data_IF_129942667386
#
_entry.id   IF_129942667386
#
_cell.length_a   1.000
_cell.length_b   1.000
_cell.length_c   1.000
_cell.angle_alpha   90.00
_cell.angle_beta   90.00
_cell.angle_gamma   90.00
#
_symmetry.space_group_name_H-M   'P 1'
#
loop_
_entity.id
_entity.type
_entity.pdbx_description
1 polymer ?
#
# COMPACT_ATOMS: atom_id res chain seq x y z
N UNK A 1 35.61 7.86 6.91
CA UNK A 1 36.95 7.22 6.48
C UNK A 1 36.02 6.12 5.37
N UNK A 2 36.66 5.51 4.51
CA UNK A 2 36.76 4.84 3.83
C UNK A 2 37.88 4.04 3.74
N UNK A 3 37.56 2.45 4.53
CA UNK A 3 38.32 1.76 5.14
C UNK A 3 38.77 0.39 4.66
N UNK A 4 39.05 0.45 3.32
CA UNK A 4 39.52 0.11 2.68
C UNK A 4 39.20 -0.87 1.76
N UNK A 5 37.70 -1.38 1.65
CA UNK A 5 36.98 -2.22 0.91
C UNK A 5 36.12 -1.16 -0.43
N UNK A 6 36.58 -1.23 -1.40
CA UNK A 6 35.52 -0.57 -2.54
C UNK A 6 34.31 -1.77 -2.43
N UNK A 7 33.05 -1.49 -2.60
CA UNK A 7 31.61 -2.71 -3.04
C UNK A 7 31.33 -1.63 -4.02
N UNK A 8 30.81 -2.62 -5.19
CA UNK A 8 29.78 -2.19 -6.11
C UNK A 8 29.00 -1.57 -6.18
N UNK A 9 28.38 -0.90 -6.17
CA UNK A 9 26.92 0.48 -6.25
C UNK A 9 26.02 -0.37 -6.65
N UNK A 10 25.15 -0.82 -5.89
CA UNK A 10 24.26 -2.00 -6.41
C UNK A 10 22.67 -0.61 -6.42
N UNK A 11 21.61 -0.99 -7.37
CA UNK A 11 20.52 -0.67 -7.31
C UNK A 11 20.03 -1.53 -6.60
N UNK A 12 19.07 -0.61 -5.75
CA UNK A 12 18.25 -1.51 -4.05
C UNK A 12 17.01 -2.47 -5.17
N UNK A 13 16.87 -3.60 -4.59
CA UNK A 13 15.88 -4.37 -5.04
C UNK A 13 14.06 -3.39 -4.83
N UNK A 14 13.64 -3.43 -5.31
CA UNK A 14 12.20 -2.49 -5.87
C UNK A 14 11.09 -3.30 -6.11
N UNK A 15 10.78 -4.13 -6.58
CA UNK A 15 9.60 -5.07 -7.11
C UNK A 15 10.37 -6.64 -6.25
N UNK A 16 9.01 -6.98 -5.57
CA UNK A 16 9.11 -8.24 -4.93
C UNK A 16 8.68 -9.20 -5.09
N UNK A 17 8.91 -10.59 -5.74
CA UNK A 17 7.97 -11.99 -6.04
C UNK A 17 7.22 -12.98 -5.03
N UNK A 18 7.98 -12.34 -3.13
CA UNK A 18 7.88 -12.84 -2.25
C UNK A 18 8.39 -14.42 -2.09
N UNK A 19 9.22 -14.92 -3.22
CA UNK A 19 9.98 -15.43 -3.48
C UNK A 19 10.87 -16.05 -1.60
N UNK A 20 11.27 -15.06 -0.63
CA UNK A 20 12.16 -14.81 0.37
C UNK A 20 11.17 -15.55 1.59
N UNK A 21 11.86 -16.07 2.58
CA UNK A 21 10.93 -16.49 4.21
C UNK A 21 10.94 -15.43 5.07
N UNK A 22 11.56 -14.17 4.94
CA UNK A 22 11.79 -12.72 5.72
C UNK A 22 11.13 -11.31 4.78
N UNK A 23 10.80 -10.35 5.66
CA UNK A 23 10.66 -8.98 4.85
C UNK A 23 12.25 -8.68 4.55
N UNK A 24 11.99 -8.44 2.92
CA UNK A 24 12.71 -8.06 2.44
C UNK A 24 13.16 -6.72 2.73
N UNK A 25 14.64 -5.89 2.37
CA UNK A 25 15.29 -5.19 2.76
C UNK A 25 14.56 -3.62 2.61
N UNK A 26 13.95 -3.71 1.35
CA UNK A 26 13.45 -2.85 0.42
C UNK A 26 11.70 -2.11 1.64
N UNK A 27 11.29 -3.14 1.85
CA UNK A 27 10.15 -3.12 2.85
C UNK A 27 10.27 -3.07 4.30
N UNK A 28 9.67 -1.95 4.74
CA UNK A 28 9.06 -1.53 6.16
C UNK A 28 7.61 -1.51 6.69
N UNK A 29 7.33 -2.31 8.41
CA UNK A 29 6.20 -1.97 8.70
C UNK A 29 6.17 -0.69 8.92
N UNK A 30 5.01 0.27 9.43
CA UNK A 30 4.81 1.85 9.91
C UNK A 30 5.08 1.18 11.38
N UNK A 31 5.42 0.72 11.84
CA UNK A 31 5.78 0.29 13.05
C UNK A 31 6.33 -0.96 13.32
N UNK A 32 7.26 -1.66 14.73
CA UNK A 32 7.91 -2.62 14.45
C UNK A 32 7.46 -3.68 14.29
N UNK A 33 7.60 -4.78 13.28
CA UNK A 33 7.21 -5.55 13.24
C UNK A 33 6.42 -6.59 13.79
N UNK A 34 5.16 -7.19 13.65
CA UNK A 34 5.14 -8.07 14.78
C UNK A 34 4.97 -9.65 13.92
N UNK A 35 5.42 -11.31 14.68
CA UNK A 35 5.21 -11.98 14.31
C UNK A 35 3.65 -12.52 13.28
N UNK A 36 2.77 -11.78 14.08
CA UNK A 36 1.42 -12.14 13.70
C UNK A 36 0.14 -10.90 12.71
N UNK A 37 1.78 -9.90 11.88
CA UNK A 37 0.91 -9.31 11.03
C UNK A 37 1.40 -9.99 9.47
N UNK A 38 2.30 -11.05 9.45
CA UNK A 38 3.01 -11.30 8.35
C UNK A 38 3.40 -12.59 8.11
N UNK A 39 3.04 -13.78 7.30
CA UNK A 39 3.62 -14.82 7.09
C UNK A 39 4.38 -14.76 5.61
N UNK A 40 5.39 -14.85 5.21
CA UNK A 40 6.52 -15.21 3.95
C UNK A 40 6.46 -16.21 3.95
N UNK A 41 6.01 -17.41 2.55
CA UNK A 41 5.87 -18.57 1.95
C UNK A 41 7.11 -18.46 0.74
N UNK A 42 8.08 -18.05 0.94
CA UNK A 42 9.12 -18.66 -0.19
C UNK A 42 9.17 -19.20 -1.26
N UNK A 43 8.29 -20.95 -0.30
CA UNK A 43 8.17 -21.79 -1.21
C UNK A 43 7.26 -21.88 -2.12
N UNK A 44 5.96 -21.15 -2.34
CA UNK A 44 4.85 -21.11 -2.98
C UNK A 44 5.05 -19.56 -3.73
N UNK A 45 6.02 -18.57 -3.23
CA UNK A 45 5.84 -17.15 -3.66
C UNK A 45 5.13 -16.46 -3.70
N UNK A 46 4.66 -16.37 -1.78
CA UNK A 46 3.92 -15.06 -1.79
C UNK A 46 4.10 -14.63 -0.07
N UNK A 47 3.77 -12.91 -0.09
CA UNK A 47 3.49 -12.93 1.53
C UNK A 47 1.71 -12.93 1.74
N UNK A 48 1.45 -13.59 2.85
CA UNK A 48 0.37 -13.30 3.83
C UNK A 48 0.58 -12.00 4.92
N UNK A 49 -0.51 -11.30 4.07
CA UNK A 49 -0.87 -10.19 5.63
C UNK A 49 -2.31 -10.46 6.45
N UNK A 50 -2.30 -10.73 7.52
CA UNK A 50 -3.23 -11.46 8.56
C UNK A 50 -4.12 -9.56 8.47
N UNK A 51 -5.51 -10.19 8.65
CA UNK A 51 -6.59 -8.72 9.06
C UNK A 51 -6.36 -8.75 10.40
N UNK A 52 -5.37 -7.56 10.92
CA UNK A 52 -4.80 -6.91 12.16
C UNK A 52 -5.93 -6.07 12.59
N UNK A 53 -6.82 -6.11 13.96
CA UNK A 53 -7.21 -5.08 14.27
C UNK A 53 -6.82 -3.73 14.38
N UNK A 54 -7.16 -2.85 13.42
CA UNK A 54 -7.07 -1.49 14.06
C UNK A 54 -6.89 -0.95 15.45
N UNK A 55 -6.46 0.38 15.72
CA UNK A 55 -6.50 1.09 17.53
C UNK A 55 -7.71 1.21 17.40
N UNK A 56 -8.40 1.26 18.80
CA UNK A 56 -9.42 1.53 19.23
C UNK A 56 -9.96 3.20 18.70
N UNK A 57 -9.11 3.69 18.78
CA UNK A 57 -9.50 5.29 18.58
C UNK A 57 -8.99 5.76 17.05
N UNK A 58 -9.13 4.27 16.22
CA UNK A 58 -9.01 4.75 14.55
C UNK A 58 -9.38 5.72 14.03
N UNK A 59 -8.82 6.26 12.90
CA UNK A 59 -9.60 7.49 11.85
C UNK A 59 -8.80 7.10 10.86
N UNK A 60 -8.11 6.62 10.56
CA UNK A 60 -7.46 6.48 9.07
C UNK A 60 -6.02 5.31 8.72
N UNK A 61 -5.82 5.16 7.81
CA UNK A 61 -5.23 4.25 7.43
C UNK A 61 -3.43 4.75 8.26
N UNK A 62 -3.20 5.78 8.43
CA UNK A 62 -2.27 6.73 9.43
C UNK A 62 -2.39 5.77 10.40
N UNK A 63 -2.86 5.36 11.65
CA UNK A 63 -2.88 4.90 12.81
C UNK A 63 -2.72 3.48 12.61
N UNK A 64 -2.70 3.33 11.70
CA UNK A 64 -2.43 1.25 11.03
C UNK A 64 -0.73 1.47 11.69
N UNK A 65 -0.45 0.17 12.25
CA UNK A 65 0.65 -0.32 12.23
C UNK A 65 1.48 -0.82 11.59
N UNK A 66 0.56 -1.80 10.41
CA UNK A 66 0.97 -3.15 10.01
C UNK A 66 0.60 -3.04 8.39
N UNK A 67 0.93 -1.81 8.33
CA UNK A 67 1.04 -1.52 6.64
C UNK A 67 2.52 -1.79 6.31
N UNK A 68 2.33 -2.57 5.38
CA UNK A 68 3.71 -3.07 4.62
C UNK A 68 4.38 -2.22 3.61
N UNK A 69 5.21 -1.26 3.82
CA UNK A 69 5.37 -0.21 3.23
C UNK A 69 6.88 -0.54 2.40
N UNK A 70 7.21 0.59 0.85
CA UNK A 70 8.15 0.62 0.53
C UNK A 70 8.31 2.01 0.38
N UNK A 71 9.69 2.82 0.49
CA UNK A 71 9.62 4.01 -0.22
C UNK A 71 9.53 3.88 -1.83
N UNK A 72 8.90 5.64 -2.21
CA UNK A 72 8.70 5.59 -3.33
C UNK A 72 10.10 6.05 -3.99
N UNK A 73 10.55 4.81 -5.56
CA UNK A 73 11.88 5.06 -5.94
C UNK A 73 12.09 6.46 -6.68
N UNK A 74 11.29 6.74 -7.54
CA UNK A 74 10.94 7.42 -8.39
C UNK A 74 9.98 8.42 -8.72
N UNK A 75 10.00 9.62 -9.36
CA UNK A 75 9.03 10.30 -9.64
C UNK A 75 7.82 10.06 -10.61
N UNK A 76 8.63 9.45 -11.62
CA UNK A 76 7.59 8.71 -12.80
C UNK A 76 7.88 7.00 -12.42
N UNK A 77 7.07 6.51 -12.05
CA UNK A 77 7.12 5.08 -11.97
C UNK A 77 5.41 4.05 -11.82
N UNK A 78 5.32 3.01 -12.44
CA UNK A 78 4.06 1.96 -12.48
C UNK A 78 4.45 1.45 -10.86
N UNK A 79 3.64 1.14 -9.79
CA UNK A 79 3.06 0.26 -8.36
C UNK A 79 2.27 -0.68 -9.14
N UNK A 80 2.35 -2.24 -9.36
CA UNK A 80 1.22 -3.28 -9.60
C UNK A 80 1.38 -4.03 -8.29
N UNK A 81 0.38 -4.86 -8.11
CA UNK A 81 0.32 -5.72 -7.25
C UNK A 81 -1.20 -6.85 -7.30
N UNK A 82 -0.86 -8.10 -7.36
CA UNK A 82 -2.15 -8.96 -7.67
C UNK A 82 -1.97 -9.19 -5.81
N UNK A 83 -3.50 -9.25 -5.36
CA UNK A 83 -4.04 -9.68 -4.09
C UNK A 83 -5.30 -10.65 -4.38
N UNK A 84 -4.91 -11.48 -3.03
CA UNK A 84 -6.05 -12.52 -3.36
C UNK A 84 -6.61 -12.23 -1.75
N UNK A 85 -7.75 -12.36 -1.56
CA UNK A 85 -7.87 -11.30 -0.21
C UNK A 85 -9.63 -12.48 0.30
N UNK A 86 -8.84 -12.94 1.54
CA UNK A 86 -9.86 -13.98 1.97
C UNK A 86 -10.58 -13.55 3.00
N UNK A 87 -11.39 -12.76 3.54
CA UNK A 87 -11.93 -12.08 4.46
C UNK A 87 -12.74 -13.37 5.23
N UNK A 88 -12.43 -12.92 6.51
CA UNK A 88 -14.26 -14.32 7.17
C UNK A 88 -15.34 -13.48 6.90
N UNK A 89 -16.17 -14.91 6.89
CA UNK A 89 -17.51 -14.47 6.45
C UNK A 89 -18.07 -14.05 8.08
N UNK A 90 -17.51 -14.44 9.29
CA UNK A 90 -18.06 -13.74 10.67
C UNK A 90 -18.34 -12.42 11.08
N UNK A 91 -17.35 -11.66 10.36
CA UNK A 91 -17.38 -10.49 10.46
C UNK A 91 -16.94 -9.81 9.50
N UNK A 92 -17.72 -8.25 9.43
CA UNK A 92 -17.76 -6.88 8.35
C UNK A 92 -16.75 -5.79 8.73
N UNK A 93 -16.18 -5.18 7.58
CA UNK A 93 -15.17 -4.48 7.79
C UNK A 93 -13.76 -4.48 7.86
N UNK A 94 -13.70 -6.32 7.78
CA UNK A 94 -12.28 -6.39 7.19
C UNK A 94 -12.13 -5.55 5.38
N UNK A 95 -10.34 -5.22 5.55
CA UNK A 95 -9.75 -4.41 4.41
C UNK A 95 -8.53 -4.53 3.97
N UNK A 96 -8.24 -4.52 2.60
CA UNK A 96 -7.13 -4.86 2.03
C UNK A 96 -6.57 -3.91 0.87
N UNK A 97 -6.05 -3.65 0.58
CA UNK A 97 -5.80 -2.79 -0.70
C UNK A 97 -4.04 -2.51 -0.90
N UNK A 98 -3.92 -1.26 -1.80
CA UNK A 98 -2.73 -0.42 -2.67
C UNK A 98 -2.65 0.51 -1.99
N UNK A 99 -1.70 1.15 -0.94
CA UNK A 99 -1.73 2.50 -0.57
C UNK A 99 -0.68 3.49 -0.97
N UNK A 100 -0.77 4.63 -1.00
CA UNK A 100 0.19 5.49 -1.68
C UNK A 100 0.30 6.62 0.04
N UNK A 101 1.02 6.77 1.07
CA UNK A 101 0.89 6.83 1.80
C UNK A 101 2.42 7.92 2.26
N UNK A 102 1.58 9.38 2.55
CA UNK A 102 2.37 10.31 3.06
C UNK A 102 1.54 11.04 3.97
N UNK A 103 1.98 12.60 4.68
CA UNK A 103 1.05 13.32 5.54
C UNK A 103 -0.41 13.26 4.82
N UNK A 104 -0.74 13.39 3.77
CA UNK A 104 -2.10 13.05 2.73
C UNK A 104 -2.01 11.44 2.27
N UNK A 105 -2.88 10.73 2.34
CA UNK A 105 -2.87 9.86 1.27
C UNK A 105 -3.93 9.18 0.59
N UNK A 106 -3.65 8.35 -0.57
CA UNK A 106 -4.96 7.79 -1.01
C UNK A 106 -4.34 5.87 -1.35
N UNK A 107 -5.50 5.78 -1.54
CA UNK A 107 -5.77 3.98 -2.47
C UNK A 107 -6.66 3.01 -2.56
N UNK A 108 -6.56 2.18 -3.17
CA UNK A 108 -7.80 1.38 -3.31
C UNK A 108 -7.64 0.47 -2.37
N UNK A 109 -8.62 0.37 -1.93
CA UNK A 109 -9.49 -0.46 -0.65
C UNK A 109 -10.29 -1.57 -1.18
N UNK A 110 -10.56 -2.72 -1.20
CA UNK A 110 -11.00 -3.79 -0.70
C UNK A 110 -11.64 -3.91 0.28
N UNK A 111 -12.62 -3.84 0.69
CA UNK A 111 -13.93 -3.59 1.98
C UNK A 111 -14.90 -5.42 1.69
N UNK A 112 -14.65 -6.21 3.12
CA UNK A 112 -16.07 -7.29 3.13
C UNK A 112 -17.05 -6.07 3.95
N UNK A 113 -17.84 -5.77 2.92
CA UNK A 113 -18.99 -5.38 3.33
C UNK A 113 -20.78 -6.38 3.59
N UNK A 114 -21.24 -5.93 4.19
CA UNK A 114 -22.59 -6.94 4.40
C UNK A 114 -23.50 -7.48 2.91
N UNK A 115 -22.70 -6.18 1.75
CA UNK A 115 -23.64 -6.74 0.33
C UNK A 115 -22.22 -7.18 -0.47
N UNK A 116 -21.47 -7.81 0.16
CA UNK A 116 -20.01 -8.48 -0.73
C UNK A 116 -18.97 -7.48 -0.34
N UNK A 117 -18.09 -7.95 -1.53
CA UNK A 117 -16.16 -7.25 -1.61
C UNK A 117 -17.09 -5.82 -2.14
N UNK A 118 -16.35 -4.79 -1.98
CA UNK A 118 -16.53 -3.41 -2.35
C UNK A 118 -15.00 -2.79 -2.62
N UNK A 119 -14.72 -2.33 -3.98
CA UNK A 119 -13.45 -2.03 -4.03
C UNK A 119 -13.83 -0.61 -4.13
N UNK A 120 -12.71 0.27 -3.56
CA UNK A 120 -12.91 1.47 -3.60
C UNK A 120 -12.07 2.70 -3.66
N UNK A 121 -11.60 3.86 -4.14
CA UNK A 121 -10.57 4.54 -4.41
C UNK A 121 -11.04 5.33 -2.58
N UNK A 122 -10.30 5.36 -1.76
CA UNK A 122 -10.48 6.41 -1.09
C UNK A 122 -9.12 7.45 -0.78
N UNK A 123 -9.48 8.26 -0.31
CA UNK A 123 -8.44 9.60 0.19
C UNK A 123 -8.72 10.25 2.03
N UNK A 124 -7.28 10.62 2.02
CA UNK A 124 -7.13 11.46 3.41
C UNK A 124 -6.38 12.18 3.54
N UNK A 125 -6.75 13.77 3.36
CA UNK A 125 -5.54 15.01 3.39
C UNK A 125 -5.59 15.25 4.96
N UNK A 126 -4.72 15.78 5.10
CA UNK A 126 -3.87 16.07 6.52
C UNK A 126 -4.12 14.37 7.39
N UNK A 127 -4.15 13.28 7.16
CA UNK A 127 -4.17 12.29 7.96
C UNK A 127 -2.94 11.99 9.27
N UNK A 128 -1.78 12.99 8.67
CA UNK A 128 -0.95 13.16 10.12
C UNK A 128 -1.34 13.82 11.36
N UNK A 129 -3.01 14.21 11.36
CA UNK A 129 -4.06 15.39 12.29
C UNK A 129 -5.05 14.94 12.45
N UNK A 130 -4.83 13.68 12.16
CA UNK A 130 -6.46 12.52 12.62
C UNK A 130 -7.70 13.17 12.00
N UNK A 131 -7.03 13.53 10.56
CA UNK A 131 -8.72 13.56 9.53
C UNK A 131 -8.75 11.91 9.67
N UNK A 132 -10.19 12.05 8.88
CA UNK A 132 -10.75 10.41 8.59
C UNK A 132 -10.73 10.60 6.61
N UNK A 133 -11.07 9.09 6.54
CA UNK A 133 -11.04 9.09 5.01
C UNK A 133 -12.34 9.40 4.32
N UNK A 134 -11.90 9.54 2.95
CA UNK A 134 -13.05 10.37 1.96
C UNK A 134 -13.34 8.99 0.91
N UNK A 135 -14.29 8.33 1.00
CA UNK A 135 -14.38 7.50 -0.44
C UNK A 135 -14.75 8.56 -1.90
N UNK A 136 -13.89 8.13 -2.67
CA UNK A 136 -14.76 9.11 -3.81
C UNK A 136 -14.98 8.50 -5.04
N UNK A 137 -15.07 6.91 -5.31
CA UNK A 137 -15.26 6.26 -5.79
C UNK A 137 -15.71 4.48 -5.39
N UNK A 138 -16.14 3.80 -5.49
CA UNK A 138 -16.93 2.24 -5.86
C UNK A 138 -17.37 1.47 -6.49
N UNK A 139 -17.05 0.26 -6.69
CA UNK A 139 -17.17 -0.52 -7.34
C UNK A 139 -17.23 -2.05 -6.69
N UNK A 140 -18.50 -3.12 -7.31
CA UNK A 140 -18.62 -4.32 -6.26
C UNK A 140 -17.68 -5.13 -7.30
N UNK A 141 -17.30 -5.75 -6.58
CA UNK A 141 -16.28 -6.73 -6.84
C UNK A 141 -17.20 -8.59 -6.78
N UNK A 142 -16.80 -9.37 -7.28
CA UNK A 142 -17.58 -10.37 -7.53
C UNK A 142 -16.50 -11.84 -6.65
N UNK A 143 -15.08 -11.17 -6.70
CA UNK A 143 -14.16 -12.33 -5.68
C UNK A 143 -13.30 -11.52 -5.03
N UNK A 144 -12.46 -12.46 -3.97
CA UNK A 144 -11.02 -11.64 -3.57
C UNK A 144 -9.68 -11.28 -4.14
N UNK A 145 -9.59 -11.78 -5.70
CA UNK A 145 -8.85 -11.62 -6.49
C UNK A 145 -8.90 -10.56 -7.32
N UNK A 146 -7.50 -9.36 -7.04
CA UNK A 146 -7.84 -8.42 -7.77
C UNK A 146 -6.19 -8.08 -8.15
N UNK A 147 -6.24 -7.17 -9.11
CA UNK A 147 -4.88 -6.25 -9.58
C UNK A 147 -5.28 -4.87 -9.18
N UNK A 148 -4.01 -4.32 -8.73
CA UNK A 148 -3.95 -2.93 -8.02
C UNK A 148 -3.02 -2.38 -8.29
N UNK A 149 -3.07 -1.06 -9.29
CA UNK A 149 -2.50 -0.04 -9.81
C UNK A 149 -2.14 0.79 -9.46
N UNK A 150 -0.64 1.89 -9.32
CA UNK A 150 -0.81 2.95 -9.01
C UNK A 150 0.38 3.67 -9.92
N UNK A 151 0.01 4.59 -10.37
CA UNK A 151 0.92 4.91 -11.31
C UNK A 151 1.59 6.70 -11.14
N UNK A 152 2.32 6.66 -11.06
CA UNK A 152 2.93 7.92 -10.66
C UNK A 152 3.41 8.80 -11.64
N UNK A 153 3.33 10.09 -11.56
CA UNK A 153 3.78 10.85 -12.45
C UNK A 153 4.70 12.31 -12.04
N UNK A 154 5.36 12.87 -12.10
CA UNK A 154 5.74 14.15 -11.74
C UNK A 154 5.58 15.01 -12.98
N UNK A 155 5.00 16.14 -12.66
CA UNK A 155 5.10 17.58 -13.88
C UNK A 155 6.29 17.92 -13.83
N UNK A 156 6.60 18.29 -14.87
CA UNK A 156 8.25 19.29 -15.28
C UNK A 156 9.30 18.19 -15.21
N UNK A 157 10.66 18.45 -15.13
CA UNK A 157 11.81 18.12 -15.78
C UNK A 157 13.05 18.91 -14.58
N UNK A 158 12.69 19.45 -13.78
CA UNK A 158 13.43 20.23 -13.02
C UNK A 158 13.04 20.44 -11.77
N UNK A 159 13.55 19.20 -10.25
CA UNK A 159 13.11 19.38 -9.33
C UNK A 159 13.88 21.23 -9.00
N UNK A 160 13.30 22.53 -8.79
CA UNK A 160 13.20 23.35 -8.54
C UNK A 160 13.65 23.53 -6.75
N UNK A 161 14.83 22.83 -6.31
CA UNK A 161 14.71 23.33 -4.69
C UNK A 161 14.63 24.95 -4.43
N UNK A 162 13.25 25.59 -4.09
CA UNK A 162 13.70 26.95 -4.05
C UNK A 162 13.40 26.80 -2.57
N UNK A 163 13.77 27.93 -1.73
CA UNK A 163 14.47 27.83 -0.44
C UNK A 163 13.49 27.39 0.55
N UNK A 164 13.18 26.47 0.98
CA UNK A 164 12.35 25.75 1.87
C UNK A 164 11.44 25.02 1.44
N UNK A 165 11.30 24.32 -0.08
CA UNK A 165 9.82 23.52 -0.61
C UNK A 165 10.14 22.82 -1.75
N UNK A 166 9.68 21.44 -1.73
CA UNK A 166 10.26 20.47 -2.84
C UNK A 166 8.86 20.78 -3.77
N UNK A 167 9.63 21.42 -4.96
CA UNK A 167 8.58 22.09 -6.25
C UNK A 167 8.15 20.82 -6.82
N UNK A 168 8.72 19.71 -6.38
CA UNK A 168 8.02 18.58 -7.48
C UNK A 168 6.91 17.92 -6.89
N UNK A 169 6.27 18.22 -8.03
CA UNK A 169 4.51 18.10 -8.13
C UNK A 169 4.27 16.40 -8.98
N UNK A 170 4.27 15.55 -8.11
CA UNK A 170 3.91 14.35 -8.08
C UNK A 170 2.38 13.90 -8.27
N UNK A 171 1.57 13.41 -9.03
CA UNK A 171 0.40 12.73 -9.42
C UNK A 171 0.45 11.25 -9.19
N UNK A 172 -0.45 10.68 -8.48
CA UNK A 172 -0.94 9.46 -8.51
C UNK A 172 -2.46 9.01 -9.21
N UNK A 173 -2.35 8.24 -10.44
CA UNK A 173 -3.67 7.69 -10.69
C UNK A 173 -3.46 6.29 -10.33
N UNK A 174 -4.94 6.12 -9.65
CA UNK A 174 -5.16 4.41 -9.82
C UNK A 174 -6.12 3.48 -10.52
N UNK A 175 -5.80 2.47 -10.45
CA UNK A 175 -6.50 1.44 -11.33
C UNK A 175 -6.59 0.20 -10.66
N UNK A 176 -7.58 -0.72 -11.49
CA UNK A 176 -7.65 -1.91 -10.76
C UNK A 176 -8.11 -2.78 -12.19
N UNK A 177 -7.41 -4.15 -12.03
CA UNK A 177 -7.96 -5.16 -12.98
C UNK A 177 -8.38 -6.37 -12.06
N UNK A 178 -9.23 -7.00 -13.32
CA UNK A 178 -9.85 -8.05 -12.67
C UNK A 178 -9.16 -9.74 -13.05
N UNK A 179 -8.78 -9.12 -14.40
CA UNK A 179 -7.84 -10.00 -15.06
C UNK A 179 -6.57 -9.81 -15.48
N UNK A 180 -5.54 -9.12 -14.67
CA UNK A 180 -4.64 -8.88 -14.93
C UNK A 180 -4.05 -8.18 -15.95
N UNK A 181 -4.47 -7.71 -17.07
CA UNK A 181 -4.70 -7.38 -18.30
C UNK A 181 -5.10 -6.12 -18.41
N UNK A 182 -6.39 -5.61 -18.52
CA UNK A 182 -6.81 -4.23 -18.36
C UNK A 182 -7.27 -3.75 -17.49
N UNK A 183 -6.27 -2.61 -16.95
CA UNK A 183 -6.74 -1.57 -16.12
C UNK A 183 -7.92 -0.79 -16.57
N UNK A 184 -8.55 -0.75 -15.01
CA UNK A 184 -9.66 0.72 -15.29
C UNK A 184 -9.14 1.68 -14.09
N UNK A 185 -9.00 2.65 -14.55
CA UNK A 185 -9.28 3.93 -13.78
C UNK A 185 -10.11 3.88 -12.41
N UNK A 186 -9.88 4.01 -10.92
CA UNK A 186 -11.23 4.16 -10.33
C UNK A 186 -11.03 5.89 -9.27
N UNK A 187 -11.58 6.20 -8.90
CA UNK A 187 -11.98 7.82 -8.42
C UNK A 187 -10.93 8.61 -9.16
N UNK A 188 -10.14 9.56 -8.30
CA UNK A 188 -9.76 10.60 -8.92
C UNK A 188 -8.20 10.71 -8.60
N UNK A 189 -7.70 11.84 -9.02
CA UNK A 189 -5.97 11.62 -9.27
C UNK A 189 -5.83 12.51 -7.85
N UNK A 190 -4.59 11.31 -7.27
CA UNK A 190 -3.79 11.98 -6.11
C UNK A 190 -3.00 12.85 -6.36
N UNK A 191 -2.76 14.07 -5.09
CA UNK A 191 -1.74 14.53 -5.35
C UNK A 191 -0.90 13.92 -4.12
N UNK A 192 0.09 13.73 -4.62
CA UNK A 192 1.18 12.87 -3.54
C UNK A 192 2.18 13.87 -3.19
N UNK A 193 2.11 13.55 -1.44
CA UNK A 193 2.71 14.06 -0.52
C UNK A 193 3.81 13.63 0.51
N UNK A 194 5.20 13.89 0.87
CA UNK A 194 6.00 13.45 1.09
C UNK A 194 5.17 12.80 2.60
N UNK A 195 5.89 12.04 3.43
CA UNK A 195 5.66 11.30 4.90
C UNK A 195 6.95 12.50 5.73
N UNK A 196 5.93 12.67 6.94
CA UNK A 196 7.02 13.55 8.09
C UNK A 196 8.39 12.88 7.95
N UNK A 197 9.49 13.88 7.43
CA UNK A 197 10.86 13.46 7.52
C UNK A 197 11.41 12.50 6.58
N UNK A 198 10.40 11.88 5.84
CA UNK A 198 10.85 11.02 4.83
C UNK A 198 10.03 11.55 3.64
N UNK A 199 10.17 10.96 2.36
CA UNK A 199 9.34 11.23 1.13
C UNK A 199 7.83 9.88 1.33
N UNK A 200 6.87 10.26 0.44
CA UNK A 200 6.27 8.94 0.16
C UNK A 200 6.92 7.21 0.19
N UNK A 201 5.68 6.79 0.58
CA UNK A 201 5.70 5.28 0.18
C UNK A 201 4.62 4.87 -0.33
N UNK A 202 5.01 3.30 -0.64
CA UNK A 202 3.73 2.46 -1.50
C UNK A 202 3.71 0.94 -0.71
N UNK A 203 2.69 0.20 -0.89
CA UNK A 203 2.59 -0.73 -0.36
C UNK A 203 0.93 -1.31 0.05
N UNK A 204 1.21 -2.22 0.74
CA UNK A 204 -0.10 -2.94 1.13
C UNK A 204 -0.35 -3.09 2.48
N UNK A 205 -1.86 -3.64 2.37
CA UNK A 205 -2.68 -4.02 3.91
C UNK A 205 -3.26 -4.62 4.34
N UNK A 206 -3.60 -5.17 5.42
CA UNK A 206 -4.35 -5.93 5.38
C UNK A 206 -5.24 -5.86 7.11
N UNK A 207 -6.27 -5.48 7.30
CA UNK A 207 -6.92 -4.89 8.72
C UNK A 207 -8.37 -5.59 8.76
N UNK A 208 -8.65 -5.48 10.25
CA UNK A 208 -10.26 -5.29 10.55
C UNK A 208 -10.56 -4.04 11.59
N UNK A 209 -12.17 -4.17 11.91
CA UNK A 209 -11.85 -3.23 12.61
C UNK A 209 -11.65 -3.66 14.25
N UNK A 210 -11.71 -3.01 15.23
CA UNK A 210 -11.08 -3.03 16.38
C UNK A 210 -11.61 -4.17 16.90
N UNK A 211 -11.78 -5.44 16.82
CA UNK A 211 -12.48 -6.58 17.26
C UNK A 211 -11.11 -7.62 17.46
N UNK A 212 -11.05 -8.26 19.10
CA UNK A 212 -10.31 -9.21 19.33
C UNK A 212 -11.10 -10.65 18.75
N UNK A 213 -9.93 -11.20 18.18
CA UNK A 213 -10.53 -12.44 17.10
C UNK A 213 -9.04 -13.34 17.14
N UNK A 214 -9.37 -14.71 16.89
CA UNK A 214 -8.18 -15.73 16.22
C UNK A 214 -9.06 -15.66 14.58
N UNK A 215 -10.07 -15.11 14.51
CA UNK A 215 -10.95 -16.16 12.77
C UNK A 215 -10.69 -15.04 12.06
N UNK A 216 -10.11 -13.97 12.07
CA UNK A 216 -9.71 -12.80 11.48
C UNK A 216 -9.06 -13.57 9.65
N UNK A 217 -9.54 -12.52 8.67
CA UNK A 217 -9.06 -13.24 7.68
C UNK A 217 -8.02 -12.61 7.24
N UNK A 218 -7.29 -12.66 5.77
CA UNK A 218 -5.89 -12.66 5.29
C UNK A 218 -6.28 -12.20 3.72
N UNK A 219 -5.09 -11.24 3.51
CA UNK A 219 -5.06 -11.46 1.88
C UNK A 219 -3.48 -12.13 1.67
N UNK A 220 -3.37 -12.64 0.57
CA UNK A 220 -2.13 -13.57 -0.20
C UNK A 220 -1.80 -11.91 -1.16
N UNK A 221 -0.30 -11.26 -1.29
CA UNK A 221 0.40 -11.20 -1.95
C UNK A 221 0.81 -11.88 -2.68
N UNK A 222 0.49 -11.93 -4.48
CA UNK A 222 1.74 -12.91 -5.32
C UNK A 222 3.12 -12.63 -5.50
N UNK A 223 2.99 -10.78 -5.80
CA UNK A 223 4.30 -10.07 -6.01
C UNK A 223 3.86 -8.98 -6.11
N UNK A 224 4.85 -7.66 -5.79
CA UNK A 224 4.54 -6.19 -5.84
C UNK A 224 5.88 -6.36 -7.20
N UNK A 225 4.96 -5.28 -8.09
CA UNK A 225 5.77 -4.76 -9.45
C UNK A 225 6.01 -3.67 -9.11
N UNK A 226 7.23 -2.93 -9.66
CA UNK A 226 7.66 -1.23 -10.00
C UNK A 226 7.96 -1.57 -11.21
N UNK A 227 7.69 -0.90 -12.17
CA UNK A 227 8.24 -0.50 -13.16
C UNK A 227 8.51 1.48 -13.72
N UNK A 228 9.50 1.87 -14.56
CA UNK A 228 10.26 2.80 -14.63
C UNK A 228 9.64 3.04 -15.64
#
# INVERSE_FOLDING_TARGET
>A
PNVGKNYPICTPQESDDFDGYTLSPQWQMQANIKEKWAYFNGGEGFVRLYSYPVPEDYKSLWDVSNLMLQKTPAPNFTATTKLTFKPTEKYKGERTGLVVMGMDYAGLVVENTDNGLVLSQVECLKADRGATEKVNASVPLKDGTIYLRAKFSAKGDKIKASEGGHDLLVKCNLSYSTDGKKFQPLGETFQVKEGKWIGAKVGIFCTRPAIVTNDGGWTDADWFRIEK
#
